data_IF_460291208247
#
_entry.id   IF_460291208247
#
_cell.length_a   1.000
_cell.length_b   1.000
_cell.length_c   1.000
_cell.angle_alpha   90.00
_cell.angle_beta   90.00
_cell.angle_gamma   90.00
#
_symmetry.space_group_name_H-M   'P 1'
#
loop_
_entity.id
_entity.type
_entity.pdbx_description
1 polymer ?
#
# COMPACT_ATOMS: atom_id res chain seq x y z
N UNK A 1 3.12 -6.56 0.42
CA UNK A 1 3.98 -5.90 -0.16
C UNK A 1 4.91 -5.52 1.04
N UNK A 2 4.92 -5.02 2.17
CA UNK A 2 5.92 -5.25 2.91
C UNK A 2 6.93 -6.01 3.29
N UNK A 3 6.92 -7.18 3.02
CA UNK A 3 7.72 -8.34 3.76
C UNK A 3 8.33 -9.01 1.66
N UNK A 4 8.13 -8.63 0.92
CA UNK A 4 8.60 -8.58 -0.51
C UNK A 4 9.20 -7.70 -0.35
N UNK A 5 9.00 -6.15 -0.48
CA UNK A 5 10.25 -5.36 -0.14
C UNK A 5 11.19 -5.77 0.72
N UNK A 6 11.05 -5.92 1.93
CA UNK A 6 12.13 -5.89 2.70
C UNK A 6 12.77 -7.36 2.62
N UNK A 7 12.34 -8.29 1.92
CA UNK A 7 13.40 -9.37 1.28
C UNK A 7 13.95 -8.84 0.26
N UNK A 8 13.53 -7.84 -0.92
CA UNK A 8 14.32 -7.25 -1.89
C UNK A 8 15.25 -6.53 -0.79
N UNK A 9 15.58 -5.59 -0.57
CA UNK A 9 16.07 -5.14 0.45
C UNK A 9 17.52 -6.06 1.01
N UNK A 10 16.88 -7.06 1.46
CA UNK A 10 17.96 -7.99 2.09
C UNK A 10 18.66 -8.84 1.40
N UNK A 11 18.43 -9.40 0.26
CA UNK A 11 18.82 -9.99 -0.44
C UNK A 11 19.81 -9.22 -2.07
N UNK A 12 18.82 -8.42 -2.54
CA UNK A 12 19.49 -7.57 -3.53
C UNK A 12 19.47 -5.99 -3.54
N UNK A 13 20.49 -5.56 -2.37
CA UNK A 13 20.05 -4.15 -2.13
C UNK A 13 21.28 -3.14 -3.39
N UNK A 14 22.02 -4.32 -3.78
CA UNK A 14 22.64 -3.48 -5.22
C UNK A 14 21.54 -3.72 -6.47
N UNK A 15 20.67 -4.02 -6.80
CA UNK A 15 19.50 -3.59 -7.26
C UNK A 15 19.08 -2.15 -7.22
N UNK A 16 18.81 -1.98 -5.70
CA UNK A 16 17.84 -0.68 -4.87
C UNK A 16 19.07 0.24 -5.17
N UNK A 17 19.98 0.31 -5.29
CA UNK A 17 21.72 0.87 -5.14
C UNK A 17 22.03 1.80 -6.86
N UNK A 18 21.47 0.47 -7.61
CA UNK A 18 21.69 1.25 -8.85
C UNK A 18 21.43 2.36 -9.48
N UNK A 19 22.28 3.10 -10.10
CA UNK A 19 22.16 4.29 -10.48
C UNK A 19 21.23 4.53 -12.07
N UNK A 20 20.12 5.11 -12.16
CA UNK A 20 19.27 5.81 -13.39
C UNK A 20 20.09 6.33 -14.05
N UNK A 21 20.91 6.26 -15.15
CA UNK A 21 21.33 6.78 -16.08
C UNK A 21 22.80 7.51 -15.38
N UNK A 22 22.97 8.73 -16.22
CA UNK A 22 24.10 9.78 -15.42
C UNK A 22 23.84 10.03 -14.02
N UNK A 23 22.41 10.57 -13.45
CA UNK A 23 22.15 11.07 -12.39
C UNK A 23 22.48 10.84 -11.14
N UNK A 24 21.84 11.00 -10.05
CA UNK A 24 22.22 10.69 -8.26
C UNK A 24 21.03 9.61 -8.06
N UNK A 25 20.25 9.77 -9.14
CA UNK A 25 19.23 8.57 -8.30
C UNK A 25 19.11 7.54 -8.65
N UNK A 26 18.59 6.85 -7.85
CA UNK A 26 18.66 5.06 -7.75
C UNK A 26 17.73 4.49 -8.11
N UNK A 27 17.48 3.22 -8.47
CA UNK A 27 16.13 2.68 -9.38
C UNK A 27 15.16 2.39 -7.72
N UNK A 28 15.40 2.36 -6.10
CA UNK A 28 15.42 2.54 -5.13
C UNK A 28 14.55 3.31 -5.07
N UNK A 29 14.32 4.46 -5.12
CA UNK A 29 13.06 5.38 -4.95
C UNK A 29 12.36 5.69 -5.59
N UNK A 30 11.99 5.31 -7.27
CA UNK A 30 11.05 4.64 -7.98
C UNK A 30 10.17 3.48 -7.38
N UNK A 31 11.12 2.89 -7.10
CA UNK A 31 10.62 1.45 -6.10
C UNK A 31 9.86 1.76 -5.03
N UNK A 32 10.63 2.32 -3.68
CA UNK A 32 9.95 2.19 -3.20
C UNK A 32 8.37 3.50 -2.98
N UNK A 33 8.25 4.65 -4.03
CA UNK A 33 7.25 5.00 -4.17
C UNK A 33 6.24 4.24 -4.35
N UNK A 34 6.04 3.34 -5.33
CA UNK A 34 5.36 2.59 -5.91
C UNK A 34 4.57 1.73 -4.83
N UNK A 35 5.19 1.60 -3.66
CA UNK A 35 5.67 0.69 -2.96
C UNK A 35 4.45 1.27 -1.77
N UNK A 36 5.37 2.77 -1.27
CA UNK A 36 4.10 3.29 -0.47
C UNK A 36 2.59 3.80 -1.53
N UNK A 37 2.80 4.00 -2.64
CA UNK A 37 1.19 4.42 -3.31
C UNK A 37 0.49 2.63 -3.37
N UNK A 38 1.25 1.92 -3.39
CA UNK A 38 0.23 0.75 -3.01
C UNK A 38 -0.32 0.49 -2.10
N UNK A 39 0.79 0.05 -1.15
CA UNK A 39 0.42 0.18 0.21
C UNK A 39 -0.83 1.24 0.75
N UNK A 40 -1.18 2.24 0.58
CA UNK A 40 -2.28 2.97 0.99
C UNK A 40 -3.57 2.53 0.41
N UNK A 41 -3.27 2.45 -1.37
CA UNK A 41 -4.16 1.97 -1.82
C UNK A 41 -4.70 0.52 -1.28
N UNK A 42 -4.45 -0.60 -0.88
CA UNK A 42 -4.63 -1.52 -0.47
C UNK A 42 -4.80 -1.22 1.17
N UNK A 43 -4.38 -0.46 1.71
CA UNK A 43 -5.25 -0.13 2.94
C UNK A 43 -6.58 0.38 2.95
N UNK A 44 -6.66 1.57 1.93
CA UNK A 44 -7.62 2.09 1.89
C UNK A 44 -9.16 1.24 1.09
N UNK A 45 -8.99 0.41 0.34
CA UNK A 45 -9.60 -0.70 -0.31
C UNK A 45 -9.89 -1.67 0.86
N UNK A 46 -8.99 -2.20 1.53
CA UNK A 46 -9.54 -2.59 3.21
C UNK A 46 -10.78 -1.48 3.65
N UNK A 47 -10.03 -0.58 4.38
CA UNK A 47 -11.06 -0.10 5.22
C UNK A 47 -12.55 0.06 4.36
N UNK A 48 -12.43 0.57 3.39
CA UNK A 48 -14.06 0.32 2.32
C UNK A 48 -14.80 -1.12 2.09
N UNK A 49 -13.87 -2.15 1.92
CA UNK A 49 -14.27 -3.06 2.42
C UNK A 49 -15.02 -3.39 3.71
N UNK A 50 -14.41 -3.23 4.95
CA UNK A 50 -14.46 -3.46 6.08
C UNK A 50 -15.47 -2.58 7.00
N UNK A 51 -15.81 -1.63 6.16
CA UNK A 51 -16.41 -0.59 6.56
C UNK A 51 -18.16 -0.65 5.72
N UNK A 52 -18.13 -1.57 4.67
CA UNK A 52 -19.16 -2.15 3.66
C UNK A 52 -20.25 -3.22 4.73
N UNK A 53 -19.63 -3.54 5.61
CA UNK A 53 -20.32 -4.54 6.88
C UNK A 53 -21.35 -4.11 7.75
N UNK A 54 -20.61 -3.02 8.08
CA UNK A 54 -20.65 -2.34 9.12
C UNK A 54 -22.07 -0.66 8.95
N UNK A 55 -21.84 -0.53 7.62
CA UNK A 55 -22.75 0.58 7.12
C UNK A 55 -24.23 -0.10 7.05
N UNK A 56 -24.41 -1.30 6.51
CA UNK A 56 -25.43 -2.31 6.42
C UNK A 56 -26.51 -2.34 7.73
N UNK A 57 -25.54 -2.85 9.08
CA UNK A 57 -25.76 -3.38 9.89
C UNK A 57 -26.31 -1.50 10.82
N UNK A 58 -25.72 -0.23 10.23
CA UNK A 58 -26.24 0.76 10.97
C UNK A 58 -27.31 1.23 10.27
N UNK A 59 -27.51 1.46 8.92
CA UNK A 59 -28.73 1.40 7.93
C UNK A 59 -30.04 0.46 8.32
N UNK A 60 -29.70 -0.84 8.88
CA UNK A 60 -31.03 -1.56 9.43
C UNK A 60 -31.51 -0.94 11.07
N UNK A 61 -30.64 -0.62 11.84
CA UNK A 61 -30.68 0.14 13.06
C UNK A 61 -31.86 1.80 12.71
N UNK A 62 -30.84 2.45 11.98
CA UNK A 62 -31.76 3.82 11.73
C UNK A 62 -32.96 3.60 10.90
N UNK A 63 -33.24 2.44 10.06
CA UNK A 63 -34.45 2.15 9.55
C UNK A 63 -35.68 2.08 10.95
N UNK A 64 -35.09 0.86 11.68
CA UNK A 64 -35.77 0.07 13.35
C UNK A 64 -36.22 1.19 14.02
N UNK A 65 -35.41 2.10 13.74
CA UNK A 65 -35.64 3.55 14.77
C UNK A 65 -36.42 4.71 14.60
N UNK A 66 -36.96 4.21 12.99
CA UNK A 66 -37.65 5.25 12.77
C UNK A 66 -39.64 4.96 12.15
#
# INVERSE_FOLDING_TARGET
>A
VYFGFILLIAFDPKLLGAKIGSGVMTIGMPIGLIVIVVTFLLVGIYVRKANATYDELTRQIVEESK
#
